data_IF_019757442628
#
_entry.id   IF_019757442628
#
_cell.length_a   1.000
_cell.length_b   1.000
_cell.length_c   1.000
_cell.angle_alpha   90.00
_cell.angle_beta   90.00
_cell.angle_gamma   90.00
#
_symmetry.space_group_name_H-M   'P 1'
#
loop_
_entity.id
_entity.type
_entity.pdbx_description
1 polymer ?
#
# COMPACT_ATOMS: atom_id res chain seq x y z
N UNK A 1 -63.50 32.82 14.61
CA UNK A 1 -62.46 32.44 14.21
C UNK A 1 -60.91 32.92 14.82
N UNK A 2 -59.79 31.96 15.16
CA UNK A 2 -59.05 32.26 15.50
C UNK A 2 -58.49 33.89 16.36
N UNK A 3 -57.54 33.51 17.29
CA UNK A 3 -56.82 32.84 17.87
C UNK A 3 -55.28 33.09 17.19
N UNK A 4 -54.65 33.35 18.02
CA UNK A 4 -53.04 33.38 17.71
C UNK A 4 -52.67 35.31 17.20
N UNK A 5 -52.11 35.51 17.55
CA UNK A 5 -50.79 35.55 18.49
C UNK A 5 -50.40 36.47 19.73
N UNK A 6 -50.52 36.04 20.75
CA UNK A 6 -49.53 36.05 22.09
C UNK A 6 -48.59 35.07 21.89
N UNK A 7 -47.45 35.61 22.54
CA UNK A 7 -46.05 34.99 22.76
C UNK A 7 -45.04 34.33 21.56
N UNK A 8 -44.01 35.29 21.37
CA UNK A 8 -42.70 34.75 21.45
C UNK A 8 -41.61 35.80 22.53
N UNK A 9 -41.24 35.00 23.68
CA UNK A 9 -40.55 35.82 24.49
C UNK A 9 -39.99 34.39 25.36
N UNK A 10 -39.38 33.72 24.63
CA UNK A 10 -38.86 31.70 25.28
C UNK A 10 -37.53 32.66 25.93
N UNK A 11 -37.48 31.52 27.18
CA UNK A 11 -36.16 32.41 28.00
C UNK A 11 -35.20 31.50 27.45
N UNK A 12 -34.36 32.54 27.27
CA UNK A 12 -32.76 31.50 27.13
C UNK A 12 -32.22 31.34 28.22
N UNK A 13 -32.58 30.32 28.66
CA UNK A 13 -31.48 29.61 29.87
C UNK A 13 -30.48 28.81 29.82
N UNK A 14 -29.53 30.16 29.96
CA UNK A 14 -28.33 29.55 30.05
C UNK A 14 -27.95 29.00 30.99
N UNK A 15 -27.64 27.25 31.14
CA UNK A 15 -27.08 26.92 32.14
C UNK A 15 -25.81 27.19 32.71
N UNK A 16 -26.21 27.97 33.80
CA UNK A 16 -24.74 28.40 34.70
C UNK A 16 -24.29 26.91 35.23
N UNK A 17 -22.94 26.99 34.15
CA UNK A 17 -22.26 25.77 34.94
C UNK A 17 -21.39 26.74 36.03
N UNK A 18 -21.84 25.48 36.83
CA UNK A 18 -21.36 26.04 38.71
C UNK A 18 -19.43 25.85 38.70
N UNK A 19 -18.83 26.99 38.83
CA UNK A 19 -17.36 27.14 38.92
C UNK A 19 -17.17 26.16 39.84
N UNK A 20 -17.67 25.44 40.54
CA UNK A 20 -16.39 24.30 41.21
C UNK A 20 -16.23 23.36 40.23
N UNK A 21 -16.67 23.51 38.90
CA UNK A 21 -16.47 22.33 38.36
C UNK A 21 -15.11 23.47 37.31
N UNK A 22 -15.69 24.36 37.19
CA UNK A 22 -13.87 25.14 36.45
C UNK A 22 -12.67 25.55 37.34
N UNK A 23 -12.69 24.23 38.31
CA UNK A 23 -11.25 23.80 39.15
C UNK A 23 -10.14 24.06 38.14
N UNK A 24 -9.28 24.81 38.62
CA UNK A 24 -7.75 25.35 37.75
C UNK A 24 -7.57 24.32 36.82
N UNK A 25 -7.54 23.75 35.28
CA UNK A 25 -6.66 22.51 34.70
C UNK A 25 -5.89 22.20 35.51
N UNK A 26 -5.90 21.33 35.75
CA UNK A 26 -4.65 20.46 36.81
C UNK A 26 -3.76 20.34 35.31
N UNK A 27 -2.95 21.18 35.89
CA UNK A 27 -1.39 21.10 34.56
C UNK A 27 -1.00 19.82 34.31
N UNK A 28 -1.65 18.76 33.63
CA UNK A 28 -1.51 17.87 33.24
C UNK A 28 0.18 17.81 32.42
N UNK A 29 1.41 17.49 33.59
CA UNK A 29 2.39 17.24 33.74
C UNK A 29 2.82 16.13 32.96
N UNK A 30 3.07 15.98 31.56
CA UNK A 30 3.39 14.71 30.73
C UNK A 30 5.03 14.53 30.95
N UNK A 31 5.20 13.69 31.74
CA UNK A 31 6.35 13.33 31.69
C UNK A 31 7.15 12.82 30.27
N UNK A 32 8.72 13.67 29.91
CA UNK A 32 8.63 13.55 28.70
C UNK A 32 9.40 11.90 28.39
N UNK A 33 8.27 11.21 27.99
CA UNK A 33 8.71 9.85 27.88
C UNK A 33 10.09 9.60 26.95
N UNK A 34 10.83 8.81 27.39
CA UNK A 34 12.54 8.73 27.19
C UNK A 34 12.38 8.48 25.76
N UNK A 35 12.78 9.53 24.89
CA UNK A 35 12.86 8.89 23.18
C UNK A 35 13.03 7.84 22.42
N UNK A 36 12.14 6.97 21.72
CA UNK A 36 12.80 5.42 21.52
C UNK A 36 14.13 5.73 21.35
N UNK A 37 14.93 4.66 21.29
CA UNK A 37 16.52 4.75 20.93
C UNK A 37 16.18 4.33 19.07
N UNK A 38 16.78 4.54 18.28
CA UNK A 38 16.55 3.68 16.80
C UNK A 38 17.22 2.39 17.00
N UNK A 39 16.09 1.33 16.20
CA UNK A 39 16.88 -0.31 15.92
C UNK A 39 17.52 -0.23 15.25
N UNK A 40 18.58 -0.67 15.45
CA UNK A 40 20.13 -1.11 14.66
C UNK A 40 19.85 -2.40 13.95
N UNK A 41 20.53 -2.67 12.82
CA UNK A 41 21.22 -4.50 12.22
C UNK A 41 19.54 -4.40 11.41
N UNK A 42 19.25 -3.25 10.94
CA UNK A 42 17.60 -3.69 9.64
C UNK A 42 18.36 -3.50 8.23
N UNK A 43 19.99 -3.07 8.15
CA UNK A 43 20.03 -3.06 6.49
C UNK A 43 20.73 -4.18 5.87
N UNK A 44 20.13 -5.88 5.85
CA UNK A 44 19.67 -6.59 4.79
C UNK A 44 18.50 -6.60 5.15
N UNK A 45 17.32 -5.94 5.63
CA UNK A 45 16.45 -6.20 5.66
C UNK A 45 14.90 -5.53 4.34
N UNK A 46 14.63 -5.93 3.82
CA UNK A 46 13.73 -5.26 2.98
C UNK A 46 12.07 -5.40 2.87
N UNK A 47 11.66 -4.59 2.38
CA UNK A 47 9.98 -4.52 3.03
C UNK A 47 9.66 -4.27 1.27
N UNK A 48 9.18 -5.12 0.68
CA UNK A 48 8.40 -5.74 -0.78
C UNK A 48 7.16 -5.32 -0.90
N UNK A 49 5.92 -5.58 0.44
CA UNK A 49 4.61 -4.71 -0.13
C UNK A 49 4.27 -4.49 1.33
N UNK A 50 3.28 -3.61 1.50
CA UNK A 50 2.27 -3.61 2.54
C UNK A 50 0.58 -3.19 1.93
N UNK A 51 0.14 -3.92 2.43
CA UNK A 51 -1.45 -3.55 2.36
C UNK A 51 -2.41 -3.31 4.00
N UNK A 52 -2.13 -1.93 4.23
CA UNK A 52 -2.52 -1.75 5.79
C UNK A 52 -4.27 -0.34 5.44
N UNK A 53 -4.71 -1.03 6.65
CA UNK A 53 -5.89 -0.76 6.75
C UNK A 53 -6.13 1.00 7.47
N UNK A 54 -4.71 1.15 7.39
CA UNK A 54 -4.58 2.74 8.17
C UNK A 54 -5.12 2.70 9.57
N UNK A 55 -5.29 1.84 10.49
CA UNK A 55 -5.38 1.30 12.06
C UNK A 55 -3.92 0.99 12.39
N UNK A 56 -2.75 1.05 11.91
CA UNK A 56 -1.66 0.46 12.12
C UNK A 56 -2.13 -1.30 12.02
N UNK A 57 -3.45 -1.88 11.18
CA UNK A 57 -3.01 -3.03 11.15
C UNK A 57 -3.08 -3.37 9.62
N UNK A 58 -2.83 -4.22 9.28
CA UNK A 58 -2.44 -4.62 8.31
C UNK A 58 -1.36 -6.12 7.64
N UNK A 59 -1.18 -6.45 6.49
CA UNK A 59 -0.05 -7.04 6.14
C UNK A 59 0.67 -7.19 5.70
N UNK A 60 2.00 -7.34 5.67
CA UNK A 60 3.08 -6.57 5.06
C UNK A 60 4.01 -7.73 4.75
N UNK A 61 4.88 -8.15 3.12
CA UNK A 61 5.95 -9.04 2.61
C UNK A 61 7.42 -8.26 3.19
N UNK A 62 7.94 -8.82 3.89
CA UNK A 62 9.71 -8.74 3.77
C UNK A 62 10.73 -9.75 3.76
N UNK A 63 11.54 -9.23 3.31
CA UNK A 63 12.64 -10.30 3.71
C UNK A 63 13.83 -9.96 4.91
N UNK A 64 14.25 -10.71 5.27
CA UNK A 64 15.40 -10.96 6.45
C UNK A 64 16.74 -10.68 5.87
N UNK A 65 17.58 -10.37 6.24
CA UNK A 65 18.99 -10.38 6.17
C UNK A 65 19.83 -11.64 5.09
N UNK A 66 19.15 -13.03 6.28
CA UNK A 66 19.01 -14.33 5.53
C UNK A 66 18.20 -14.60 4.15
N UNK A 67 17.67 -13.35 3.77
CA UNK A 67 17.12 -13.48 2.19
C UNK A 67 15.58 -14.43 2.54
N UNK A 68 15.11 -14.83 3.52
CA UNK A 68 14.26 -15.52 3.92
C UNK A 68 12.73 -14.66 3.89
N UNK A 69 12.35 -14.64 3.49
CA UNK A 69 10.70 -13.77 2.67
C UNK A 69 9.76 -14.13 3.63
N UNK A 70 9.01 -13.40 4.56
CA UNK A 70 8.12 -13.65 5.38
C UNK A 70 6.51 -13.16 4.80
N UNK A 71 5.64 -12.84 5.78
CA UNK A 71 4.27 -12.43 5.75
C UNK A 71 3.79 -12.12 7.40
N UNK A 72 4.00 -10.72 7.21
CA UNK A 72 3.81 -10.05 8.61
C UNK A 72 2.33 -9.39 8.77
N UNK A 73 1.99 -8.94 10.13
CA UNK A 73 1.33 -8.61 10.80
C UNK A 73 1.36 -7.67 12.02
N UNK A 74 0.61 -6.87 12.41
CA UNK A 74 1.03 -6.05 13.87
C UNK A 74 1.05 -7.19 14.58
N UNK A 75 1.56 -7.00 16.06
CA UNK A 75 1.88 -8.54 16.67
C UNK A 75 2.52 -9.27 16.59
N UNK A 76 2.92 -9.68 15.25
CA UNK A 76 4.02 -10.56 14.90
C UNK A 76 5.32 -10.62 15.24
N UNK A 77 5.71 -11.56 15.87
CA UNK A 77 7.26 -11.95 16.50
C UNK A 77 8.37 -12.49 15.42
N UNK A 78 8.81 -11.71 15.10
CA UNK A 78 10.12 -12.22 14.49
C UNK A 78 11.21 -12.96 15.06
N UNK A 79 12.07 -14.12 14.00
CA UNK A 79 13.18 -14.88 14.46
C UNK A 79 14.24 -14.18 15.82
N UNK A 80 14.49 -12.94 15.46
CA UNK A 80 15.55 -12.06 16.07
C UNK A 80 14.64 -11.34 17.57
N UNK A 81 13.57 -11.79 18.40
CA UNK A 81 12.73 -11.32 18.70
C UNK A 81 12.16 -9.67 18.46
N UNK A 82 12.34 -9.43 17.13
CA UNK A 82 11.89 -7.92 16.58
C UNK A 82 10.50 -8.22 16.63
N UNK A 83 9.39 -7.21 17.30
CA UNK A 83 7.78 -7.26 17.22
C UNK A 83 7.71 -5.99 16.18
N UNK A 84 6.27 -6.76 15.30
CA UNK A 84 5.98 -5.79 14.67
C UNK A 84 5.05 -4.71 15.14
N UNK A 85 4.83 -3.58 15.31
CA UNK A 85 4.33 -2.69 16.31
C UNK A 85 2.70 -2.24 14.92
N UNK A 86 3.42 -1.94 13.69
CA UNK A 86 2.13 -1.63 13.41
C UNK A 86 2.67 -2.05 11.67
N UNK A 87 1.76 -2.04 10.71
CA UNK A 87 1.58 -1.65 8.99
C UNK A 87 0.98 -0.66 8.86
N UNK A 88 1.56 0.58 8.01
CA UNK A 88 1.08 1.52 7.65
C UNK A 88 1.59 1.24 6.39
N UNK A 89 1.14 2.54 5.88
CA UNK A 89 0.78 2.52 4.16
C UNK A 89 1.70 2.69 3.30
N UNK A 90 3.12 2.97 4.26
CA UNK A 90 4.32 2.48 3.15
C UNK A 90 5.49 2.25 4.05
N UNK A 91 5.15 2.03 5.04
CA UNK A 91 6.45 1.73 6.22
C UNK A 91 5.90 0.54 7.01
N UNK A 92 6.40 -0.20 7.58
CA UNK A 92 6.15 -1.24 8.71
C UNK A 92 7.32 -0.60 10.16
N UNK A 93 6.27 -0.59 11.25
CA UNK A 93 7.23 -0.11 12.54
C UNK A 93 7.67 -1.28 13.26
N UNK A 94 8.51 -1.22 13.50
CA UNK A 94 9.29 -2.80 14.45
C UNK A 94 10.16 -1.82 15.67
N UNK A 95 9.92 -3.05 16.81
CA UNK A 95 10.27 -3.29 18.03
C UNK A 95 11.37 -4.39 18.35
N UNK A 96 12.24 -3.77 18.92
CA UNK A 96 13.18 -4.65 19.59
C UNK A 96 12.94 -4.29 20.84
N UNK A 97 12.73 -4.50 22.14
CA UNK A 97 12.53 -4.62 23.30
C UNK A 97 12.36 -2.89 23.45
N UNK A 98 13.32 -1.68 24.14
CA UNK A 98 13.49 -0.12 23.94
C UNK A 98 13.57 0.57 22.75
N UNK A 99 13.78 -0.75 21.93
CA UNK A 99 14.46 0.24 20.73
C UNK A 99 13.65 -0.09 19.11
N UNK A 100 13.20 0.92 18.90
CA UNK A 100 11.97 1.31 17.40
C UNK A 100 12.30 1.90 16.68
N UNK A 101 12.65 1.12 15.21
CA UNK A 101 12.67 1.46 13.95
C UNK A 101 11.78 1.60 12.69
N UNK A 102 12.03 1.63 12.38
CA UNK A 102 10.78 1.34 10.13
C UNK A 102 11.55 0.90 9.20
N UNK A 103 10.91 -0.08 8.65
CA UNK A 103 11.20 -0.79 7.18
C UNK A 103 10.41 0.31 6.26
N UNK A 104 10.40 0.85 5.51
CA UNK A 104 10.00 1.59 4.26
C UNK A 104 10.23 0.64 3.00
N UNK A 105 8.86 0.72 2.07
CA UNK A 105 9.19 0.09 1.00
C UNK A 105 10.21 1.20 0.12
N UNK A 106 11.33 0.30 0.25
CA UNK A 106 12.38 1.29 -1.08
C UNK A 106 11.75 1.19 -2.14
N UNK A 107 10.65 1.87 -3.49
CA UNK A 107 10.73 2.05 -4.00
C UNK A 107 11.71 1.58 -4.92
N UNK A 108 11.69 0.79 -6.05
CA UNK A 108 12.77 0.48 -7.17
C UNK A 108 13.57 1.64 -7.67
N UNK A 109 14.35 1.65 -6.79
CA UNK A 109 15.39 3.17 -7.07
C UNK A 109 16.82 2.64 -6.36
N UNK A 110 17.71 2.42 -7.48
CA UNK A 110 19.21 1.96 -7.49
C UNK A 110 19.58 0.39 -7.21
N UNK A 111 19.13 -0.46 -8.28
CA UNK A 111 20.15 -1.19 -8.26
C UNK A 111 22.18 -0.57 -8.47
N UNK A 112 22.26 -0.84 -6.94
CA UNK A 112 23.35 -1.51 -6.72
C UNK A 112 24.35 -1.92 -8.74
N UNK A 113 25.20 -1.44 -9.15
CA UNK A 113 25.92 -2.38 -10.31
C UNK A 113 25.97 -3.46 -9.86
N UNK A 114 24.83 -4.00 -10.71
CA UNK A 114 24.96 -5.26 -11.19
C UNK A 114 26.59 -6.08 -11.29
N UNK A 115 26.90 -6.87 -10.57
CA UNK A 115 28.01 -7.13 -11.06
C UNK A 115 27.75 -7.88 -12.40
N UNK A 116 28.74 -7.87 -13.27
CA UNK A 116 27.65 -7.54 -14.61
C UNK A 116 27.22 -9.61 -14.93
N UNK A 117 25.80 -9.32 -15.12
CA UNK A 117 25.48 -10.42 -15.17
C UNK A 117 25.63 -10.26 -16.82
N UNK A 118 26.61 -10.95 -17.37
CA UNK A 118 26.36 -10.66 -19.34
C UNK A 118 25.37 -11.02 -19.67
N UNK A 119 24.68 -9.96 -20.24
CA UNK A 119 23.87 -10.10 -20.97
C UNK A 119 23.91 -11.00 -21.87
N UNK A 120 23.10 -11.88 -22.00
CA UNK A 120 22.66 -12.75 -23.21
C UNK A 120 22.45 -11.48 -24.58
N UNK A 121 22.90 -11.19 -25.76
CA UNK A 121 22.50 -10.54 -26.55
C UNK A 121 21.16 -11.19 -27.18
N UNK A 122 19.95 -11.04 -26.67
CA UNK A 122 18.83 -11.01 -27.20
C UNK A 122 18.48 -9.93 -28.41
N UNK A 123 18.93 -9.91 -29.06
CA UNK A 123 19.18 -9.76 -30.48
C UNK A 123 17.51 -9.19 -30.80
N UNK A 124 16.90 -8.14 -30.87
CA UNK A 124 15.19 -7.97 -30.84
C UNK A 124 15.11 -8.21 -32.54
N UNK A 125 14.80 -9.37 -32.51
CA UNK A 125 14.59 -10.13 -34.05
C UNK A 125 13.02 -8.84 -34.28
N UNK A 126 13.47 -7.79 -35.10
CA UNK A 126 12.40 -7.31 -35.34
C UNK A 126 11.47 -7.93 -36.49
N UNK A 127 10.91 -8.96 -35.71
CA UNK A 127 10.38 -9.51 -36.44
C UNK A 127 8.79 -8.74 -37.03
N UNK A 128 8.95 -7.97 -38.14
CA UNK A 128 7.58 -7.29 -38.68
C UNK A 128 6.65 -8.24 -38.65
N UNK A 129 5.72 -8.22 -38.21
CA UNK A 129 4.60 -8.91 -37.83
C UNK A 129 3.91 -9.28 -39.49
N UNK A 130 4.42 -10.29 -40.12
CA UNK A 130 4.03 -11.02 -41.34
C UNK A 130 2.26 -11.36 -41.01
N UNK A 131 1.49 -10.26 -41.96
CA UNK A 131 -0.06 -11.01 -41.87
C UNK A 131 -0.07 -12.39 -42.44
N UNK A 132 -0.66 -13.05 -41.47
CA UNK A 132 -0.87 -14.76 -41.56
C UNK A 132 -1.81 -14.46 -42.90
N UNK A 133 -1.78 -15.77 -43.71
CA UNK A 133 -3.13 -15.55 -45.10
C UNK A 133 -4.53 -16.06 -44.07
N UNK A 134 -5.10 -15.10 -44.81
CA UNK A 134 -6.31 -15.21 -43.97
C UNK A 134 -7.10 -14.75 -43.47
N UNK A 135 -6.05 -13.43 -42.54
CA UNK A 135 -6.17 -12.64 -41.64
C UNK A 135 -6.75 -11.24 -42.28
N UNK A 136 -7.14 -10.77 -43.54
CA UNK A 136 -6.91 -9.64 -43.97
C UNK A 136 -8.73 -9.12 -43.95
N UNK A 137 -9.53 -10.10 -43.60
CA UNK A 137 -10.79 -9.12 -43.40
C UNK A 137 -10.81 -9.01 -41.67
N UNK A 138 -10.26 -9.76 -40.77
CA UNK A 138 -9.92 -8.96 -39.43
C UNK A 138 -9.24 -7.73 -39.46
N UNK A 139 -7.87 -7.48 -39.99
CA UNK A 139 -7.43 -6.27 -39.96
C UNK A 139 -8.61 -5.16 -40.88
N UNK A 140 -9.09 -5.75 -41.39
CA UNK A 140 -10.23 -4.93 -42.18
C UNK A 140 -11.04 -3.81 -41.41
N UNK A 141 -11.30 -5.29 -40.12
CA UNK A 141 -12.42 -5.04 -39.34
C UNK A 141 -11.89 -3.92 -37.98
N UNK A 142 -10.39 -3.41 -38.07
CA UNK A 142 -9.51 -2.73 -37.32
C UNK A 142 -9.18 -3.76 -35.88
N UNK A 143 -9.44 -5.23 -36.56
CA UNK A 143 -8.42 -5.93 -35.22
C UNK A 143 -6.91 -5.41 -35.30
N UNK A 144 -6.04 -5.58 -34.12
CA UNK A 144 -4.61 -5.21 -34.08
C UNK A 144 -4.04 -6.22 -34.46
N UNK A 145 -3.06 -6.62 -35.46
CA UNK A 145 -1.87 -7.96 -35.58
C UNK A 145 -1.83 -8.39 -34.85
N UNK A 146 -1.21 -7.67 -33.29
CA UNK A 146 -1.09 -8.12 -32.32
C UNK A 146 -1.90 -9.01 -31.57
N UNK A 147 -2.93 -8.72 -31.82
CA UNK A 147 -3.97 -9.45 -30.89
C UNK A 147 -4.77 -11.43 -32.06
N UNK A 148 -4.27 -10.73 -33.15
CA UNK A 148 -4.20 -12.03 -34.15
C UNK A 148 -3.17 -13.04 -33.71
N UNK A 149 -2.33 -12.28 -33.25
CA UNK A 149 -0.85 -13.38 -32.99
C UNK A 149 -0.82 -13.85 -31.66
N UNK A 150 -1.64 -12.90 -30.79
CA UNK A 150 -1.45 -13.54 -29.24
C UNK A 150 -2.33 -14.96 -28.86
N UNK A 151 -3.65 -14.98 -30.39
CA UNK A 151 -4.82 -16.03 -30.74
C UNK A 151 -3.92 -16.93 -31.57
N UNK A 152 -3.01 -17.15 -31.47
CA UNK A 152 -2.28 -18.30 -32.57
C UNK A 152 -2.35 -18.13 -33.98
N UNK A 153 -3.41 -17.36 -34.84
CA UNK A 153 -3.47 -17.33 -35.79
C UNK A 153 -5.24 -16.91 -36.24
N UNK A 154 -5.60 -16.69 -37.32
CA UNK A 154 -6.69 -16.22 -37.45
C UNK A 154 -7.96 -16.94 -37.66
N UNK A 155 -8.66 -16.72 -36.72
CA UNK A 155 -9.91 -17.76 -36.68
C UNK A 155 -10.79 -18.01 -38.20
N UNK A 156 -11.28 -19.16 -38.36
CA UNK A 156 -11.47 -19.31 -39.47
C UNK A 156 -12.94 -19.07 -39.50
N UNK A 157 -13.41 -17.84 -40.29
CA UNK A 157 -14.98 -17.34 -40.72
C UNK A 157 -15.46 -18.64 -40.48
N UNK A 158 -16.59 -19.10 -39.90
CA UNK A 158 -17.09 -20.01 -39.55
C UNK A 158 -18.93 -19.82 -40.96
N UNK A 159 -18.68 -19.83 -41.75
CA UNK A 159 -19.59 -19.85 -42.99
C UNK A 159 -20.90 -20.11 -42.26
N UNK A 160 -21.80 -19.18 -42.21
CA UNK A 160 -23.21 -18.58 -41.61
C UNK A 160 -23.66 -18.52 -43.25
N UNK A 161 -23.76 -19.93 -43.74
CA UNK A 161 -24.53 -19.85 -44.82
C UNK A 161 -26.29 -19.74 -44.24
N UNK A 162 -27.11 -19.65 -44.81
CA UNK A 162 -28.34 -18.75 -44.68
C UNK A 162 -29.40 -20.56 -44.16
#
# INVERSE_FOLDING_TARGET
>A
MLLAALLLSAPVSAVQLPKALLAEPATLSLKPYPAPRPLTGLDGWRLYSVFSRGDGQGLASLSLDDGRLLSVQAGARLPDGTEVLAVERDRLLLRRGGQVGELVIQGLALRAPATAIRAVDVEPATTVPVLPAGCESFVQAGVPLDELQALGGCPMAVDSSP
#
